data_IF_642905308365
#
_entry.id   IF_642905308365
#
_cell.length_a   1.000
_cell.length_b   1.000
_cell.length_c   1.000
_cell.angle_alpha   90.00
_cell.angle_beta   90.00
_cell.angle_gamma   90.00
#
_symmetry.space_group_name_H-M   'P 1'
#
loop_
_entity.id
_entity.type
_entity.pdbx_description
1 polymer ?
#
# COMPACT_ATOMS: atom_id res chain seq x y z
N UNK A 1 -0.71 -7.23 -9.42
CA UNK A 1 -1.64 -7.73 -9.97
C UNK A 1 -1.33 -8.10 -11.72
N UNK A 2 -1.93 -9.23 -12.24
CA UNK A 2 -1.42 -9.07 -13.52
C UNK A 2 -2.45 -8.17 -13.87
N UNK A 3 -1.62 -7.87 -15.60
CA UNK A 3 -2.85 -6.95 -15.89
C UNK A 3 -3.39 -5.80 -15.41
N UNK A 4 -2.93 -5.24 -14.48
CA UNK A 4 -3.27 -4.17 -13.80
C UNK A 4 -3.21 -2.56 -14.59
N UNK A 5 -4.72 -1.90 -14.43
CA UNK A 5 -5.22 -0.88 -15.28
C UNK A 5 -5.19 0.10 -14.44
N UNK A 6 -4.16 0.89 -14.45
CA UNK A 6 -3.81 2.44 -13.42
C UNK A 6 -5.24 3.55 -13.88
N UNK A 7 -5.60 3.41 -14.95
CA UNK A 7 -6.91 4.33 -15.09
C UNK A 7 -8.09 4.01 -14.17
N UNK A 8 -8.51 2.90 -14.18
CA UNK A 8 -9.22 2.24 -13.16
C UNK A 8 -9.21 2.05 -11.96
N UNK A 9 -7.96 2.50 -10.94
CA UNK A 9 -7.72 2.62 -9.95
C UNK A 9 -7.69 3.40 -9.43
N UNK A 10 -8.30 4.65 -9.79
CA UNK A 10 -8.66 6.14 -9.86
C UNK A 10 -9.89 6.89 -9.00
N UNK A 11 -9.95 7.58 -8.15
CA UNK A 11 -10.95 8.00 -7.06
C UNK A 11 -10.71 7.60 -5.87
N UNK A 12 -11.61 7.43 -4.53
CA UNK A 12 -12.00 7.65 -3.65
C UNK A 12 -11.56 5.93 -2.88
N UNK A 13 -10.87 5.97 -1.70
CA UNK A 13 -10.64 4.83 -1.65
C UNK A 13 -10.73 4.34 -0.02
N UNK A 14 -10.78 3.73 0.94
CA UNK A 14 -11.12 4.02 2.35
C UNK A 14 -10.15 2.78 2.91
N UNK A 15 -9.06 3.20 4.02
CA UNK A 15 -8.42 2.61 4.66
C UNK A 15 -9.17 1.33 5.49
N UNK A 16 -9.68 0.38 5.19
CA UNK A 16 -10.49 -0.43 6.15
C UNK A 16 -9.70 -1.40 6.82
N UNK A 17 -8.59 -1.75 6.32
CA UNK A 17 -7.93 -2.80 7.36
C UNK A 17 -6.41 -2.28 6.95
N UNK A 18 -5.51 -2.83 8.22
CA UNK A 18 -3.93 -2.97 8.13
C UNK A 18 -3.55 -3.91 8.67
N UNK A 19 -2.33 -4.51 7.99
CA UNK A 19 -1.96 -5.51 8.51
C UNK A 19 -0.52 -5.67 8.78
N UNK A 20 -0.08 -5.17 10.36
CA UNK A 20 1.55 -5.56 10.32
C UNK A 20 2.12 -5.28 11.61
N UNK A 21 3.56 -5.76 12.20
CA UNK A 21 3.78 -5.96 13.52
C UNK A 21 3.38 -5.15 14.58
N UNK A 22 3.50 -4.02 13.81
CA UNK A 22 3.80 -2.38 15.10
C UNK A 22 1.96 -2.18 15.44
N UNK A 23 1.24 -2.49 14.28
CA UNK A 23 -0.16 -1.80 14.45
C UNK A 23 -0.43 -3.05 15.23
N UNK A 24 -0.61 -4.12 15.36
CA UNK A 24 -0.74 -4.76 17.19
C UNK A 24 -0.88 -4.39 17.96
N UNK A 25 0.41 -3.47 18.78
CA UNK A 25 0.27 -2.42 19.58
C UNK A 25 -0.32 -1.70 20.04
N UNK A 26 -0.76 -0.83 18.60
CA UNK A 26 -1.47 0.17 18.33
C UNK A 26 -2.80 0.25 17.61
N UNK A 27 -3.59 -0.29 17.59
CA UNK A 27 -4.68 -1.29 16.96
C UNK A 27 -5.96 -0.07 17.35
N UNK A 28 -5.72 0.22 18.47
CA UNK A 28 -7.26 1.36 19.10
C UNK A 28 -6.72 2.80 19.15
N UNK A 29 -5.55 3.09 18.32
CA UNK A 29 -5.14 4.38 17.81
C UNK A 29 -5.24 4.55 16.36
N UNK A 30 -5.54 3.79 15.34
CA UNK A 30 -5.84 3.37 14.24
C UNK A 30 -7.57 4.13 13.61
N UNK A 31 -7.55 5.27 13.02
CA UNK A 31 -8.62 5.75 12.54
C UNK A 31 -8.36 5.29 11.04
N UNK A 32 -9.88 4.94 10.63
CA UNK A 32 -9.75 4.82 9.22
C UNK A 32 -9.51 5.98 8.28
N UNK A 33 -8.65 5.97 7.16
CA UNK A 33 -7.88 6.65 6.76
C UNK A 33 -9.19 7.11 5.23
N UNK A 34 -8.83 7.88 4.12
CA UNK A 34 -9.37 8.09 2.82
C UNK A 34 -7.94 7.85 2.00
N UNK A 35 -8.18 7.44 0.91
CA UNK A 35 -7.09 7.31 -0.36
C UNK A 35 -7.67 7.73 -1.33
N UNK A 36 -7.16 8.90 -1.66
CA UNK A 36 -7.57 9.53 -3.18
C UNK A 36 -6.42 9.38 -4.16
N UNK A 37 -6.82 9.31 -5.51
CA UNK A 37 -6.08 8.79 -6.50
C UNK A 37 -6.23 9.29 -7.81
N UNK A 38 -5.93 10.46 -8.19
CA UNK A 38 -5.72 11.15 -9.58
C UNK A 38 -4.75 10.53 -10.83
N UNK A 39 -5.58 11.20 -11.99
CA UNK A 39 -4.87 11.33 -12.85
C UNK A 39 -3.31 12.36 -12.94
N UNK A 40 -1.99 12.40 -13.24
CA UNK A 40 -0.94 12.82 -12.48
C UNK A 40 -0.10 12.13 -11.58
N UNK A 41 0.03 13.10 -10.67
CA UNK A 41 0.47 13.16 -9.15
C UNK A 41 -0.52 11.95 -8.24
N UNK A 42 -0.08 10.44 -8.38
CA UNK A 42 -0.72 9.95 -6.86
C UNK A 42 -0.70 10.30 -6.18
N UNK A 43 -1.33 11.70 -5.99
CA UNK A 43 -1.72 12.30 -4.08
C UNK A 43 -2.80 11.52 -3.16
N UNK A 44 -1.43 10.48 -2.07
CA UNK A 44 -2.96 10.36 -1.51
C UNK A 44 -2.99 11.37 -0.27
N UNK A 45 -4.36 11.21 0.19
CA UNK A 45 -4.51 12.35 1.25
C UNK A 45 -5.21 11.16 2.04
N UNK A 46 -4.42 10.68 3.35
CA UNK A 46 -4.88 10.09 4.67
C UNK A 46 -5.11 10.85 5.52
N UNK A 47 -6.63 10.53 5.63
CA UNK A 47 -6.88 11.72 6.89
C UNK A 47 -6.97 10.68 8.39
N UNK A 48 -6.32 11.54 9.60
CA UNK A 48 -6.31 10.37 10.51
C UNK A 48 -6.27 11.81 11.81
N UNK A 49 -7.56 11.10 12.83
CA UNK A 49 -7.81 11.63 13.75
C UNK A 49 -6.66 11.60 14.84
N UNK A 50 -5.89 12.49 15.28
CA UNK A 50 -5.34 12.60 16.31
C UNK A 50 -5.46 13.75 17.43
N UNK A 51 -5.78 13.16 18.62
CA UNK A 51 -6.40 14.18 19.79
C UNK A 51 -7.53 15.17 19.60
N UNK A 52 -8.68 14.75 19.00
CA UNK A 52 -9.66 14.45 18.50
C UNK A 52 -9.63 16.13 17.20
N UNK A 53 -8.14 16.09 16.87
CA UNK A 53 -8.13 16.93 15.93
C UNK A 53 -8.25 16.39 14.09
N UNK A 54 -8.57 16.42 13.42
CA UNK A 54 -8.81 15.82 12.03
C UNK A 54 -7.54 16.13 10.85
N UNK A 55 -6.65 15.54 11.02
CA UNK A 55 -5.82 16.00 10.44
C UNK A 55 -5.30 15.26 8.42
N UNK A 56 -4.97 15.98 7.97
CA UNK A 56 -5.06 15.65 6.28
C UNK A 56 -3.27 15.34 5.94
N UNK A 57 -3.07 14.07 5.82
CA UNK A 57 -1.67 13.86 5.42
C UNK A 57 -1.52 13.80 3.73
N UNK A 58 -0.76 14.74 3.02
CA UNK A 58 -0.59 14.08 1.48
C UNK A 58 0.45 13.66 1.59
N UNK A 59 1.01 12.65 0.57
CA UNK A 59 1.78 11.75 0.19
C UNK A 59 2.06 11.38 -1.34
N UNK A 60 2.33 11.99 -1.68
CA UNK A 60 3.04 11.81 -3.20
C UNK A 60 3.54 10.27 -3.50
N UNK A 61 2.98 9.58 -4.53
CA UNK A 61 3.72 8.35 -4.97
C UNK A 61 4.08 8.44 -6.48
N UNK A 62 5.45 8.08 -6.53
CA UNK A 62 6.31 7.89 -8.04
C UNK A 62 5.81 6.57 -8.73
N UNK A 63 5.23 6.84 -9.67
CA UNK A 63 4.94 5.71 -10.58
C UNK A 63 6.49 4.73 -11.18
N UNK A 64 6.32 3.84 -11.00
CA UNK A 64 7.53 2.89 -12.18
C UNK A 64 7.21 2.34 -12.64
N UNK A 65 8.11 1.44 -13.60
CA UNK A 65 8.12 0.99 -14.70
C UNK A 65 7.02 -0.17 -14.68
N UNK A 66 6.96 -0.75 -13.47
CA UNK A 66 6.01 -2.00 -13.10
C UNK A 66 4.89 -1.58 -13.16
N UNK A 67 3.55 -1.54 -14.14
CA UNK A 67 2.19 -1.28 -13.67
C UNK A 67 1.95 -1.64 -12.20
N UNK A 68 1.50 -1.09 -11.39
CA UNK A 68 1.21 -1.37 -9.78
C UNK A 68 2.06 -1.66 -9.16
N UNK A 69 3.17 -1.24 -9.29
CA UNK A 69 4.24 -0.56 -8.34
C UNK A 69 4.33 0.78 -8.36
N UNK A 70 4.64 0.65 -6.55
CA UNK A 70 4.49 2.74 -6.41
C UNK A 70 5.69 2.74 -5.60
N UNK A 71 6.72 3.95 -5.68
CA UNK A 71 7.26 4.15 -4.41
C UNK A 71 6.39 5.54 -3.81
N UNK A 72 7.09 5.55 -2.49
CA UNK A 72 6.51 6.51 -1.60
C UNK A 72 8.02 7.18 -0.35
N UNK A 73 8.44 8.11 -1.16
CA UNK A 73 9.48 8.78 0.11
C UNK A 73 8.91 9.37 1.29
N UNK A 74 9.15 8.79 2.12
CA UNK A 74 9.31 9.56 3.79
C UNK A 74 10.19 10.26 3.99
N UNK A 75 10.03 11.65 4.01
CA UNK A 75 10.74 12.40 4.51
C UNK A 75 11.74 12.46 5.73
N UNK A 76 10.48 11.92 6.58
CA UNK A 76 10.57 11.65 8.20
C UNK A 76 12.07 10.82 8.61
N UNK A 77 12.01 10.10 7.53
CA UNK A 77 12.36 8.77 7.73
C UNK A 77 13.84 8.40 7.13
N UNK A 78 13.52 8.97 5.91
CA UNK A 78 15.26 9.26 5.02
C UNK A 78 14.69 7.63 4.09
N UNK A 79 13.41 7.42 3.85
CA UNK A 79 13.36 5.82 3.49
C UNK A 79 12.46 5.75 2.29
N UNK A 80 12.70 5.22 1.43
CA UNK A 80 11.73 4.81 0.34
C UNK A 80 10.79 3.77 0.52
N UNK A 81 9.87 3.57 0.22
CA UNK A 81 8.82 2.86 0.84
C UNK A 81 8.12 1.69 -0.67
N UNK A 82 7.85 0.83 -1.02
CA UNK A 82 7.32 0.35 -1.86
C UNK A 82 5.95 -0.32 -1.89
N UNK A 83 5.28 -0.04 -2.83
CA UNK A 83 4.09 -0.34 -2.66
C UNK A 83 3.27 -1.51 -3.50
N UNK A 84 2.46 -2.10 -3.57
CA UNK A 84 2.31 -2.81 -4.72
C UNK A 84 0.44 -3.42 -4.70
N UNK A 85 -0.26 -2.98 -5.45
CA UNK A 85 -1.12 -3.67 -6.06
C UNK A 85 -1.06 -5.02 -6.01
N UNK A 86 -1.37 -5.99 -4.80
CA UNK A 86 -1.58 -7.70 -5.10
C UNK A 86 -2.78 -8.00 -5.54
N UNK A 87 -3.81 -7.05 -5.69
CA UNK A 87 -5.72 -7.51 -6.10
C UNK A 87 -6.26 -6.17 -5.87
N UNK A 88 -7.17 -6.26 -6.98
CA UNK A 88 -7.96 -4.78 -7.43
C UNK A 88 -9.15 -5.75 -7.88
N UNK A 89 -10.35 -5.50 -7.25
CA UNK A 89 -11.35 -5.83 -8.80
C UNK A 89 -11.64 -3.73 -9.22
N UNK A 90 -10.82 -2.83 -8.75
CA UNK A 90 -11.21 -1.62 -9.17
C UNK A 90 -12.83 -1.10 -8.65
N UNK A 91 -13.51 -1.58 -8.34
CA UNK A 91 -14.96 -1.13 -7.85
C UNK A 91 -15.37 -1.09 -6.21
N UNK A 92 -14.86 -2.00 -5.42
CA UNK A 92 -14.76 -2.20 -4.30
C UNK A 92 -13.78 -2.85 -3.26
N UNK A 93 -12.71 -3.45 -3.85
CA UNK A 93 -12.10 -4.00 -3.03
C UNK A 93 -10.41 -3.92 -3.80
N UNK A 94 -9.40 -3.20 -2.88
CA UNK A 94 -7.92 -3.25 -3.55
C UNK A 94 -7.26 -3.39 -2.17
N UNK A 95 -6.31 -4.66 -2.73
CA UNK A 95 -5.46 -4.97 -1.37
C UNK A 95 -4.26 -4.47 -1.62
N UNK A 96 -3.27 -4.15 -1.08
CA UNK A 96 -1.67 -3.60 -1.13
C UNK A 96 -1.09 -4.27 -0.22
N UNK A 97 0.49 -4.49 -0.83
CA UNK A 97 1.98 -5.04 0.27
C UNK A 97 1.99 -4.12 -0.18
N UNK A 98 2.87 -3.35 1.51
CA UNK A 98 3.54 -2.27 1.48
C UNK A 98 5.25 -3.32 1.98
N UNK A 99 5.99 -3.28 1.13
CA UNK A 99 8.14 -3.44 1.57
C UNK A 99 8.92 -1.99 2.11
N UNK A 100 9.27 -2.33 2.81
CA UNK A 100 10.17 -0.86 3.48
C UNK A 100 9.46 -0.53 4.39
N UNK A 101 8.26 -1.14 4.38
CA UNK A 101 7.95 0.27 5.65
C UNK A 101 7.69 -0.36 7.47
N UNK A 102 6.39 -1.36 7.80
CA UNK A 102 6.40 -2.08 8.93
C UNK A 102 7.44 -3.04 9.12
N UNK A 103 8.28 -3.17 9.22
CA UNK A 103 9.73 -4.06 9.48
C UNK A 103 9.90 -4.71 8.33
N UNK A 104 9.21 -4.34 7.27
CA UNK A 104 8.93 -5.64 6.27
C UNK A 104 8.66 -6.58 6.61
N UNK A 105 8.75 -8.07 5.59
CA UNK A 105 8.75 -9.55 5.71
C UNK A 105 9.87 -9.34 4.45
N UNK A 106 10.56 -10.75 4.76
CA UNK A 106 11.57 -10.90 3.68
C UNK A 106 10.99 -11.17 2.25
N UNK A 107 9.31 -11.17 2.41
CA UNK A 107 8.99 -11.39 1.18
C UNK A 107 8.99 -10.57 -0.17
N UNK A 108 9.53 -10.76 -1.12
CA UNK A 108 9.96 -10.52 -2.62
C UNK A 108 8.92 -10.22 -3.58
N UNK A 109 8.36 -11.16 -3.31
CA UNK A 109 6.99 -11.95 -4.73
C UNK A 109 6.16 -10.70 -4.97
N UNK A 110 6.09 -11.02 -6.27
CA UNK A 110 5.01 -10.12 -6.35
C UNK A 110 3.30 -10.32 -6.98
N UNK A 111 3.16 -11.57 -6.70
CA UNK A 111 1.93 -12.26 -6.94
C UNK A 111 2.17 -13.57 -6.34
N UNK A 112 1.03 -14.15 -5.55
CA UNK A 112 0.94 -15.41 -4.82
C UNK A 112 1.55 -16.59 -6.18
N UNK A 113 1.54 -16.38 -7.10
CA UNK A 113 1.93 -17.60 -7.76
C UNK A 113 3.53 -17.26 -7.87
N UNK A 114 4.29 -16.38 -7.85
CA UNK A 114 5.91 -16.12 -7.80
C UNK A 114 5.65 -16.65 -6.03
N UNK A 115 5.64 -16.50 -5.47
CA UNK A 115 5.76 -16.73 -3.64
C UNK A 115 5.17 -17.76 -4.05
N UNK A 116 4.43 -19.08 -4.80
CA UNK A 116 4.30 -20.65 -4.34
C UNK A 116 5.51 -21.18 -5.29
N UNK A 117 6.13 -20.35 -6.41
CA UNK A 117 6.84 -20.93 -7.54
C UNK A 117 8.26 -20.96 -6.52
N UNK A 118 8.29 -20.03 -5.85
CA UNK A 118 9.75 -20.18 -4.94
C UNK A 118 9.81 -20.67 -3.86
N UNK A 119 8.81 -20.31 -3.18
CA UNK A 119 8.51 -21.44 -1.51
C UNK A 119 8.35 -22.05 -1.50
N UNK A 120 7.29 -23.16 -2.89
CA UNK A 120 6.64 -24.64 -3.35
C UNK A 120 7.82 -25.50 -3.82
N UNK A 121 8.69 -24.85 -3.83
CA UNK A 121 9.58 -25.67 -4.16
C UNK A 121 10.50 -26.41 -2.76
N UNK A 122 9.49 -27.34 -2.07
CA UNK A 122 10.11 -27.64 -0.75
C UNK A 122 11.49 -28.57 -1.38
N UNK A 123 12.87 -28.17 -1.24
CA UNK A 123 13.70 -28.82 -1.22
C UNK A 123 13.49 -30.13 -0.68
N UNK A 124 13.29 -31.61 -0.94
CA UNK A 124 13.55 -32.80 0.49
C UNK A 124 14.69 -32.21 0.85
#
# INVERSE_FOLDING_TARGET
>A
QENFDLPKIYGKWYDIAIGCKWVKLYKDKYIMGTLELSDGEIRTVSTRMRHNSCNKMVGAYQKTETPGKFNYFNPKWGVTIQNYVVFTNYQGKCVTFTYGGCWGNGNQFYTEKECKEYCGVSKD
#
